data_IF_279740996859
#
_entry.id   IF_279740996859
#
_cell.length_a   1.000
_cell.length_b   1.000
_cell.length_c   1.000
_cell.angle_alpha   90.00
_cell.angle_beta   90.00
_cell.angle_gamma   90.00
#
_symmetry.space_group_name_H-M   'P 1'
#
loop_
_entity.id
_entity.type
_entity.pdbx_description
1 polymer ?
#
# COMPACT_ATOMS: atom_id res chain seq x y z
N UNK A 1 -21.24 -21.81 -7.04
CA UNK A 1 -20.52 -21.86 -5.66
C UNK A 1 -19.51 -21.74 -5.31
N UNK A 2 -18.55 -21.01 -4.91
CA UNK A 2 -16.97 -21.19 -4.40
C UNK A 2 -16.69 -22.29 -3.76
N UNK A 3 -15.55 -23.01 -3.85
CA UNK A 3 -15.56 -24.10 -2.95
C UNK A 3 -15.33 -23.16 -1.22
N UNK A 4 -15.74 -23.98 -0.30
CA UNK A 4 -15.41 -23.57 1.02
C UNK A 4 -13.92 -23.08 1.00
N UNK A 5 -13.41 -21.80 1.89
CA UNK A 5 -12.27 -21.39 1.83
C UNK A 5 -11.38 -22.73 3.35
N UNK A 6 -10.03 -22.94 2.66
CA UNK A 6 -9.33 -23.67 3.87
C UNK A 6 -9.15 -23.16 4.77
N UNK A 7 -9.55 -23.50 5.77
CA UNK A 7 -9.34 -23.31 7.64
C UNK A 7 -8.08 -22.29 7.35
N UNK A 8 -6.81 -22.59 6.64
CA UNK A 8 -6.10 -21.56 6.88
C UNK A 8 -5.79 -19.97 6.65
N UNK A 9 -6.64 -20.08 5.48
CA UNK A 9 -7.35 -18.95 4.69
C UNK A 9 -8.12 -18.11 5.47
N UNK A 10 -9.40 -18.75 6.00
CA UNK A 10 -9.69 -18.13 7.12
C UNK A 10 -9.19 -17.54 8.09
N UNK A 11 -8.67 -17.75 9.09
CA UNK A 11 -7.74 -17.25 9.62
C UNK A 11 -6.38 -16.30 9.31
N UNK A 12 -5.93 -16.43 7.71
CA UNK A 12 -5.49 -15.32 7.43
C UNK A 12 -6.03 -13.61 7.01
N UNK A 13 -7.37 -14.25 6.48
CA UNK A 13 -8.64 -13.16 6.16
C UNK A 13 -8.57 -12.65 7.44
N UNK A 14 -9.30 -13.52 8.85
CA UNK A 14 -9.98 -12.71 9.76
C UNK A 14 -9.09 -12.08 10.47
N UNK A 15 -7.33 -12.49 10.56
CA UNK A 15 -6.44 -12.02 10.90
C UNK A 15 -6.00 -10.45 10.67
N UNK A 16 -6.42 -10.32 9.41
CA UNK A 16 -6.15 -8.77 8.19
C UNK A 16 -7.13 -7.78 8.84
N UNK A 17 -8.23 -8.53 8.60
CA UNK A 17 -9.93 -7.62 9.36
C UNK A 17 -9.46 -7.21 10.61
N UNK A 18 -9.17 -8.22 11.55
CA UNK A 18 -8.64 -7.79 13.21
C UNK A 18 -7.46 -6.73 13.31
N UNK A 19 -6.45 -7.11 12.79
CA UNK A 19 -5.45 -6.10 12.78
C UNK A 19 -6.06 -4.32 11.82
N UNK A 20 -6.64 -4.59 10.75
CA UNK A 20 -6.82 -3.21 9.81
C UNK A 20 -7.51 -2.44 11.04
N UNK A 21 -8.34 -3.22 11.99
CA UNK A 21 -9.69 -2.72 12.72
C UNK A 21 -9.34 -2.03 14.15
N UNK A 22 -8.41 -2.96 15.18
CA UNK A 22 -7.90 -2.39 16.40
C UNK A 22 -6.48 -2.64 16.32
N UNK A 23 -5.73 -2.64 15.73
CA UNK A 23 -4.07 -2.68 15.46
C UNK A 23 -3.83 -4.34 15.94
N UNK A 24 -2.52 -4.22 14.82
CA UNK A 24 -1.93 -5.62 15.26
C UNK A 24 -1.42 -5.66 16.72
N UNK A 25 -0.92 -5.04 17.68
CA UNK A 25 -0.22 -4.94 19.04
C UNK A 25 -1.53 -5.64 19.68
N UNK A 26 -2.34 -4.83 19.34
CA UNK A 26 -4.10 -5.33 20.34
C UNK A 26 -4.38 -6.49 20.52
N UNK A 27 -3.95 -7.38 18.85
CA UNK A 27 -4.78 -8.82 18.30
C UNK A 27 -3.72 -9.87 19.05
N UNK A 28 -4.01 -10.91 19.64
CA UNK A 28 -3.75 -12.37 20.21
C UNK A 28 -4.28 -12.84 18.96
N UNK A 29 -3.50 -14.28 18.69
CA UNK A 29 -3.68 -15.67 18.53
C UNK A 29 -5.13 -15.82 18.85
N UNK A 30 -5.15 -15.87 20.22
CA UNK A 30 -6.64 -16.34 21.41
C UNK A 30 -8.17 -15.05 20.86
N UNK A 31 -7.78 -14.19 20.04
CA UNK A 31 -8.71 -13.09 19.79
C UNK A 31 -9.00 -13.61 18.40
N UNK A 32 -8.55 -14.18 17.03
CA UNK A 32 -8.21 -14.65 15.85
C UNK A 32 -9.21 -15.95 16.04
N UNK A 33 -8.62 -16.74 16.87
CA UNK A 33 -9.30 -18.30 17.55
C UNK A 33 -10.90 -18.31 17.60
N UNK A 34 -11.14 -17.52 18.67
CA UNK A 34 -12.48 -16.59 19.12
C UNK A 34 -13.30 -15.87 17.83
N UNK A 35 -12.91 -14.74 17.38
CA UNK A 35 -13.60 -14.32 16.04
C UNK A 35 -14.26 -15.29 15.30
N UNK A 36 -13.30 -16.67 14.88
CA UNK A 36 -13.44 -17.30 13.89
C UNK A 36 -14.34 -18.65 14.20
N UNK A 37 -14.51 -18.36 15.60
CA UNK A 37 -15.41 -19.85 16.43
C UNK A 37 -14.33 -21.47 16.74
N UNK A 38 -12.95 -21.00 16.28
CA UNK A 38 -12.33 -22.36 16.08
C UNK A 38 -11.98 -21.97 18.07
N UNK A 39 -11.16 -23.46 18.24
CA UNK A 39 -10.27 -23.99 19.41
C UNK A 39 -8.70 -22.81 18.82
N UNK A 40 -7.94 -22.71 19.93
CA UNK A 40 -6.65 -21.59 20.18
C UNK A 40 -6.03 -23.24 19.40
N UNK A 41 -6.06 -24.73 19.55
CA UNK A 41 -5.12 -25.75 19.36
C UNK A 41 -5.70 -25.66 17.70
N UNK A 42 -6.93 -25.82 16.73
CA UNK A 42 -6.66 -25.86 15.76
C UNK A 42 -5.93 -24.35 14.88
N UNK A 43 -5.93 -23.62 15.38
CA UNK A 43 -5.23 -22.26 15.23
C UNK A 43 -3.92 -23.04 15.25
N UNK A 44 -3.41 -23.18 16.12
CA UNK A 44 -1.85 -23.32 16.39
C UNK A 44 -1.19 -24.78 15.47
N UNK A 45 -2.71 -25.62 15.15
CA UNK A 45 -2.12 -26.46 13.91
C UNK A 45 -1.92 -25.98 12.50
N UNK A 46 -2.12 -24.53 12.49
CA UNK A 46 -2.20 -24.03 11.06
C UNK A 46 -1.10 -22.81 11.09
N UNK A 47 -0.90 -22.14 12.67
CA UNK A 47 -0.07 -21.21 12.97
C UNK A 47 0.47 -21.43 14.05
N UNK A 48 1.56 -21.30 13.95
CA UNK A 48 2.35 -21.60 15.50
C UNK A 48 2.72 -20.25 16.40
N UNK A 49 2.40 -19.32 15.56
CA UNK A 49 2.33 -17.92 16.55
C UNK A 49 1.96 -16.66 15.28
N UNK A 50 1.46 -15.51 15.96
CA UNK A 50 1.15 -14.63 15.54
C UNK A 50 2.17 -13.96 14.35
N UNK A 51 3.56 -14.27 14.26
CA UNK A 51 4.31 -13.95 13.37
C UNK A 51 4.23 -14.28 11.98
N UNK A 52 3.93 -15.98 11.94
CA UNK A 52 3.64 -16.62 11.06
C UNK A 52 2.35 -16.35 10.33
N UNK A 53 1.46 -15.50 10.69
CA UNK A 53 0.70 -15.13 10.33
C UNK A 53 0.67 -13.64 9.43
N UNK A 54 1.44 -13.22 10.48
CA UNK A 54 1.53 -11.29 9.49
C UNK A 54 2.73 -11.93 8.29
N UNK A 55 3.72 -13.06 8.16
CA UNK A 55 4.29 -13.15 7.44
C UNK A 55 3.62 -13.45 6.42
N UNK A 56 2.78 -14.54 6.33
CA UNK A 56 1.94 -14.75 5.27
C UNK A 56 1.18 -13.39 4.68
N UNK A 57 0.85 -12.70 5.36
CA UNK A 57 -0.12 -11.46 4.91
C UNK A 57 1.07 -10.99 4.34
N UNK A 58 2.05 -10.80 4.46
CA UNK A 58 2.96 -10.01 4.17
C UNK A 58 3.56 -10.28 2.49
N UNK A 59 3.59 -11.71 2.21
CA UNK A 59 3.69 -12.23 1.49
C UNK A 59 2.54 -12.11 0.19
N UNK A 60 1.21 -12.03 0.87
CA UNK A 60 -0.21 -11.76 0.10
C UNK A 60 0.10 -10.05 -0.52
N UNK A 61 0.51 -9.41 0.30
CA UNK A 61 0.59 -7.99 0.08
C UNK A 61 2.06 -7.90 -0.89
N UNK A 62 3.10 -8.06 -0.97
CA UNK A 62 3.79 -8.12 -1.34
C UNK A 62 3.89 -8.77 -3.04
N UNK A 63 3.14 -9.77 -3.09
CA UNK A 63 2.80 -10.43 -4.56
C UNK A 63 1.62 -9.83 -5.07
N UNK A 64 0.36 -8.94 -4.34
CA UNK A 64 -0.25 -8.12 -4.67
C UNK A 64 0.28 -6.89 -5.13
N UNK A 65 1.53 -6.13 -4.18
CA UNK A 65 1.96 -5.23 -4.74
C UNK A 65 2.89 -5.50 -6.46
N UNK A 66 3.81 -5.92 -6.64
CA UNK A 66 4.46 -6.71 -7.40
C UNK A 66 3.90 -6.98 -8.96
N UNK A 67 2.17 -7.66 -8.57
CA UNK A 67 2.05 -7.38 -9.74
C UNK A 67 1.40 -6.40 -10.52
N UNK A 68 0.70 -5.59 -9.59
CA UNK A 68 0.60 -3.82 -10.14
C UNK A 68 1.65 -3.13 -10.51
N UNK A 69 2.47 -3.59 -9.99
CA UNK A 69 3.80 -2.18 -10.47
C UNK A 69 4.68 -2.91 -11.48
N UNK A 70 3.93 -3.84 -12.52
CA UNK A 70 4.73 -4.03 -13.48
C UNK A 70 4.51 -3.84 -14.87
N UNK A 71 5.04 -2.67 -15.30
CA UNK A 71 5.27 -1.99 -16.67
C UNK A 71 4.34 -3.06 -17.61
N UNK A 72 4.02 -2.76 -18.35
CA UNK A 72 3.36 -3.22 -19.65
C UNK A 72 4.30 -3.12 -20.76
N UNK A 73 5.35 -4.03 -21.57
CA UNK A 73 6.32 -3.95 -22.43
C UNK A 73 6.36 -4.83 -23.81
N UNK A 74 4.51 -4.52 -24.10
CA UNK A 74 3.80 -4.52 -25.43
C UNK A 74 3.80 -3.73 -25.64
N UNK A 75 3.32 -2.46 -24.88
CA UNK A 75 2.70 -0.86 -25.46
C UNK A 75 2.81 0.19 -24.48
N UNK A 76 2.66 1.36 -25.39
CA UNK A 76 3.30 2.35 -24.15
C UNK A 76 1.95 2.58 -23.51
N UNK A 77 2.72 3.66 -22.12
CA UNK A 77 1.72 3.86 -21.54
C UNK A 77 1.20 4.71 -21.44
N UNK A 78 -0.17 5.33 -20.66
CA UNK A 78 -1.40 6.04 -21.18
C UNK A 78 -1.73 6.61 -19.79
N UNK A 79 -2.65 7.75 -19.83
CA UNK A 79 -3.22 8.25 -18.88
C UNK A 79 -3.49 7.64 -18.08
N UNK A 80 -4.45 6.36 -19.17
CA UNK A 80 -5.65 5.73 -17.98
C UNK A 80 -4.56 4.05 -17.28
N UNK A 81 -3.30 4.02 -17.57
CA UNK A 81 -2.70 3.47 -16.67
C UNK A 81 -2.42 3.40 -15.75
N UNK A 82 -1.87 5.41 -15.54
CA UNK A 82 -1.71 6.18 -14.90
C UNK A 82 -2.67 6.44 -13.31
N UNK A 83 -4.21 6.27 -13.85
CA UNK A 83 -5.16 5.89 -13.11
C UNK A 83 -5.45 4.86 -12.17
N UNK A 84 -4.89 3.88 -12.87
CA UNK A 84 -4.77 2.51 -12.62
C UNK A 84 -3.49 2.17 -11.19
N UNK A 85 -2.60 2.65 -11.98
CA UNK A 85 -1.75 2.91 -10.55
C UNK A 85 -1.73 3.05 -9.56
N UNK A 86 -2.61 4.73 -9.32
CA UNK A 86 -2.86 5.36 -8.07
C UNK A 86 -4.08 4.71 -7.49
N UNK A 87 -4.95 3.88 -8.38
CA UNK A 87 -5.99 3.45 -7.60
C UNK A 87 -5.96 2.03 -7.17
N UNK A 88 -4.70 1.29 -7.44
CA UNK A 88 -3.97 0.33 -7.32
C UNK A 88 -3.44 0.44 -5.99
N UNK A 89 -2.42 1.57 -5.74
CA UNK A 89 -1.92 1.78 -4.86
C UNK A 89 -2.63 1.95 -3.67
N UNK A 90 -4.34 2.97 -4.00
CA UNK A 90 -5.17 2.99 -2.63
C UNK A 90 -5.51 2.06 -2.38
N UNK A 91 -5.89 1.01 -3.03
CA UNK A 91 -6.27 -0.04 -2.88
C UNK A 91 -5.79 -0.98 -1.96
N UNK A 92 -4.43 -0.97 -2.16
CA UNK A 92 -3.37 -2.04 -1.44
C UNK A 92 -3.14 -1.21 -0.40
N UNK A 93 -2.77 -0.03 -0.08
CA UNK A 93 -2.92 1.02 1.00
C UNK A 93 -3.74 1.05 2.00
N UNK A 94 -5.24 0.99 1.71
CA UNK A 94 -6.05 0.04 2.40
C UNK A 94 -6.71 -0.87 2.59
N UNK A 95 -6.14 -1.76 1.78
CA UNK A 95 -6.54 -3.64 2.67
C UNK A 95 -5.34 -4.18 3.59
N UNK A 96 -4.45 -3.37 3.28
CA UNK A 96 -3.13 -3.73 4.10
C UNK A 96 -2.85 -2.83 4.78
N UNK A 97 -3.14 -1.98 5.38
CA UNK A 97 -3.31 -1.03 6.44
C UNK A 97 -2.45 -0.89 7.27
N UNK A 98 -3.00 -1.70 8.26
CA UNK A 98 -1.99 -1.94 9.51
C UNK A 98 -0.80 -2.41 9.38
N UNK A 99 0.02 -2.89 7.73
CA UNK A 99 1.24 -3.13 7.83
C UNK A 99 1.77 -1.58 7.72
N UNK A 100 1.20 -0.60 7.16
CA UNK A 100 1.26 1.05 7.00
C UNK A 100 1.71 1.47 8.79
N UNK A 101 1.06 0.90 8.93
CA UNK A 101 0.51 1.68 10.63
C UNK A 101 1.57 1.34 11.75
N UNK A 102 1.71 -0.11 11.65
CA UNK A 102 2.76 -0.66 12.61
C UNK A 102 4.08 -0.86 12.23
N UNK A 103 4.28 -0.79 10.99
CA UNK A 103 5.68 -1.28 10.43
C UNK A 103 7.05 -1.42 11.26
N UNK A 104 6.89 -0.52 11.50
CA UNK A 104 8.81 0.00 12.75
C UNK A 104 8.74 -1.44 13.48
N UNK A 105 7.52 -1.77 14.27
CA UNK A 105 7.06 -2.73 15.31
C UNK A 105 7.76 -4.24 14.66
N UNK A 106 6.75 -3.96 13.19
CA UNK A 106 6.86 -5.41 12.71
C UNK A 106 8.27 -6.13 12.14
N UNK A 107 8.90 -5.40 11.70
CA UNK A 107 10.48 -5.00 11.51
C UNK A 107 11.24 -5.28 12.80
N UNK A 108 11.32 -4.74 13.35
CA UNK A 108 11.75 -4.90 15.00
C UNK A 108 11.45 -6.25 15.55
N UNK A 109 10.18 -6.69 15.62
CA UNK A 109 10.22 -7.90 16.06
C UNK A 109 10.60 -9.24 15.07
N UNK A 110 10.66 -8.95 14.00
CA UNK A 110 11.11 -10.55 12.73
C UNK A 110 11.92 -10.09 11.96
N UNK A 111 13.49 -10.42 12.13
CA UNK A 111 14.30 -10.35 11.50
C UNK A 111 14.43 -10.61 9.99
N UNK A 112 13.56 -11.89 9.82
CA UNK A 112 13.11 -12.25 8.41
C UNK A 112 12.36 -11.41 7.78
N UNK A 113 11.48 -11.17 8.05
CA UNK A 113 10.39 -9.88 7.59
C UNK A 113 11.10 -8.75 7.21
N UNK A 114 11.76 -8.04 8.25
CA UNK A 114 12.77 -7.13 8.04
C UNK A 114 13.80 -7.36 6.87
N UNK A 115 14.06 -8.63 6.58
CA UNK A 115 14.89 -8.65 5.12
C UNK A 115 14.45 -8.30 4.27
N UNK A 116 13.29 -9.29 4.18
CA UNK A 116 12.23 -9.53 3.11
C UNK A 116 11.30 -8.06 2.47
N UNK A 117 11.15 -7.32 3.73
CA UNK A 117 10.66 -5.50 3.50
C UNK A 117 11.77 -5.19 2.67
N UNK A 118 12.82 -4.95 3.19
CA UNK A 118 14.30 -4.58 2.30
C UNK A 118 14.19 -5.14 1.04
N UNK A 119 13.92 -6.07 0.61
CA UNK A 119 14.12 -6.39 -0.86
C UNK A 119 12.72 -6.01 -1.32
N UNK A 120 11.66 -6.10 -0.91
CA UNK A 120 10.26 -5.71 -1.58
C UNK A 120 10.97 -4.27 -1.57
N UNK A 121 11.11 -3.63 -1.14
CA UNK A 121 11.12 -1.74 -0.93
C UNK A 121 12.15 -1.58 -2.10
N UNK A 122 13.17 -2.07 -2.50
CA UNK A 122 14.27 -2.03 -3.52
C UNK A 122 13.48 -2.34 -4.88
N UNK A 123 12.49 -3.48 -4.89
CA UNK A 123 12.05 -4.14 -6.14
C UNK A 123 10.58 -2.85 -6.32
N UNK A 124 10.23 -2.14 -5.11
CA UNK A 124 8.93 -0.73 -5.34
C UNK A 124 9.37 -0.11 -5.88
N UNK A 125 10.89 0.81 -5.45
CA UNK A 125 11.34 1.77 -6.10
C UNK A 125 11.80 1.37 -7.53
N UNK A 126 12.45 0.12 -7.97
CA UNK A 126 12.82 0.26 -9.06
C UNK A 126 11.59 -0.16 -10.24
N UNK A 127 10.54 -0.74 -9.46
CA UNK A 127 8.87 -0.79 -10.65
C UNK A 127 8.53 0.68 -11.23
N UNK A 128 9.14 1.58 -9.27
CA UNK A 128 7.61 2.95 -9.87
C UNK A 128 9.23 3.30 -10.44
N UNK A 129 9.78 3.67 -10.16
CA UNK A 129 11.20 4.60 -11.67
C UNK A 129 10.91 3.69 -13.25
N UNK A 130 10.76 2.41 -13.36
CA UNK A 130 10.31 1.80 -14.73
C UNK A 130 8.64 2.81 -14.89
N UNK A 131 8.18 2.50 -13.94
CA UNK A 131 6.51 3.28 -14.49
C UNK A 131 6.62 4.72 -14.66
N UNK A 132 7.89 5.18 -14.28
CA UNK A 132 7.94 7.04 -14.33
C UNK A 132 8.49 6.88 -15.41
N UNK A 133 9.79 6.32 -15.71
CA UNK A 133 10.28 6.15 -17.56
C UNK A 133 9.28 5.99 -18.07
N UNK A 134 8.42 4.77 -18.39
CA UNK A 134 7.20 4.68 -19.01
C UNK A 134 6.45 6.05 -19.47
N UNK A 135 6.13 6.43 -18.69
CA UNK A 135 5.45 7.85 -18.73
C UNK A 135 5.88 9.05 -19.34
N UNK A 136 7.68 8.93 -19.41
CA UNK A 136 8.35 10.41 -20.00
C UNK A 136 8.62 9.71 -21.41
N UNK A 137 8.56 8.37 -21.62
CA UNK A 137 8.74 7.60 -23.09
C UNK A 137 7.53 8.04 -23.42
N UNK A 138 6.19 7.60 -23.20
CA UNK A 138 4.92 8.34 -23.57
C UNK A 138 4.64 9.71 -24.01
N UNK A 139 5.31 10.45 -23.21
CA UNK A 139 5.25 12.08 -23.38
C UNK A 139 4.27 12.74 -22.64
N UNK A 140 3.92 11.80 -21.63
CA UNK A 140 3.02 12.29 -20.53
C UNK A 140 3.83 13.52 -19.17
N UNK A 141 4.96 12.88 -18.97
CA UNK A 141 5.57 13.65 -17.93
C UNK A 141 7.16 13.97 -19.39
N UNK A 142 7.21 15.11 -18.88
CA UNK A 142 8.39 15.79 -19.26
C UNK A 142 9.90 16.05 -17.75
N UNK A 143 10.25 14.67 -17.35
CA UNK A 143 11.23 14.49 -16.16
C UNK A 143 12.62 13.87 -17.07
N UNK A 144 14.19 14.29 -16.85
CA UNK A 144 15.19 13.98 -16.85
C UNK A 144 15.56 12.58 -16.08
N UNK A 145 16.58 11.88 -15.84
CA UNK A 145 16.85 10.54 -15.04
C UNK A 145 17.18 10.93 -13.92
N UNK A 146 17.38 12.46 -13.24
CA UNK A 146 17.48 12.67 -11.31
C UNK A 146 16.22 13.11 -10.94
N UNK A 147 15.31 13.43 -11.94
CA UNK A 147 14.35 14.20 -11.61
C UNK A 147 12.84 12.81 -11.10
N UNK A 148 13.46 11.70 -12.13
CA UNK A 148 12.59 10.60 -12.11
C UNK A 148 12.87 9.88 -11.18
N UNK A 149 14.26 9.94 -10.65
CA UNK A 149 14.74 9.23 -9.32
C UNK A 149 14.17 9.60 -7.54
N UNK A 150 14.43 11.37 -8.49
CA UNK A 150 14.14 11.67 -6.73
C UNK A 150 12.65 11.91 -6.96
N UNK A 151 11.56 12.01 -7.41
CA UNK A 151 10.17 11.85 -7.88
C UNK A 151 9.70 10.41 -7.04
N UNK A 152 10.46 9.30 -7.62
CA UNK A 152 10.23 7.91 -7.24
C UNK A 152 10.50 7.98 -5.85
N UNK A 153 11.52 8.42 -5.17
CA UNK A 153 11.81 8.33 -3.72
C UNK A 153 11.23 9.22 -2.94
N UNK A 154 10.46 10.23 -3.62
CA UNK A 154 9.57 11.22 -2.81
C UNK A 154 8.23 10.51 -2.40
N UNK A 155 8.06 9.90 -3.58
CA UNK A 155 6.72 9.27 -3.44
C UNK A 155 6.61 7.86 -2.48
N UNK A 156 7.78 7.06 -2.40
CA UNK A 156 7.77 6.51 -1.40
C UNK A 156 7.92 6.66 -0.12
N UNK A 157 8.82 7.70 0.08
CA UNK A 157 8.48 8.22 1.40
C UNK A 157 7.18 8.54 2.00
N UNK A 158 6.87 9.36 0.78
CA UNK A 158 5.61 9.78 1.07
C UNK A 158 4.40 8.76 1.60
N UNK A 159 4.49 7.81 0.49
CA UNK A 159 3.05 6.70 0.64
C UNK A 159 3.54 5.47 2.11
N UNK A 160 5.01 5.17 2.13
CA UNK A 160 5.42 4.60 3.66
C UNK A 160 5.03 5.36 5.00
N UNK A 161 5.02 6.70 5.02
CA UNK A 161 4.92 7.87 5.72
C UNK A 161 3.83 8.17 6.15
N UNK A 162 2.68 7.58 5.26
CA UNK A 162 1.45 9.13 5.03
C UNK A 162 0.67 8.90 6.37
N UNK A 163 0.36 7.43 6.43
CA UNK A 163 -0.17 7.20 7.55
C UNK A 163 0.08 7.05 9.56
N UNK A 164 1.33 7.17 9.41
CA UNK A 164 2.18 7.67 10.26
C UNK A 164 2.03 9.13 10.78
N UNK A 165 1.86 10.00 9.51
CA UNK A 165 1.89 11.26 9.71
C UNK A 165 0.84 11.63 9.75
N UNK A 166 -0.37 10.94 9.80
CA UNK A 166 -1.74 11.30 10.00
C UNK A 166 -1.85 10.89 11.83
N UNK A 167 -1.55 9.86 12.00
CA UNK A 167 -1.04 9.54 13.57
C UNK A 167 -1.03 10.67 14.43
N UNK A 168 0.27 11.41 13.84
CA UNK A 168 0.90 12.49 14.50
C UNK A 168 0.20 14.05 14.87
N UNK A 169 -0.50 13.94 13.39
CA UNK A 169 -1.17 15.39 12.92
C UNK A 169 -2.40 15.38 13.08
N UNK A 170 -3.38 14.61 13.85
CA UNK A 170 -4.28 14.43 14.69
C UNK A 170 -4.32 14.26 15.79
N UNK A 171 -4.88 14.65 16.66
CA UNK A 171 -5.44 14.90 18.17
C UNK A 171 -6.17 13.55 18.46
N UNK A 172 -5.86 12.21 18.92
CA UNK A 172 -6.29 10.82 19.46
C UNK A 172 -6.71 10.13 18.80
N UNK A 173 -7.23 8.52 19.07
CA UNK A 173 -6.96 7.58 18.29
C UNK A 173 -7.18 7.48 16.95
N UNK A 174 -7.17 7.37 15.83
CA UNK A 174 -7.58 7.35 14.34
C UNK A 174 -8.03 6.12 13.53
N UNK A 175 -9.55 6.44 13.35
CA UNK A 175 -10.35 5.40 12.76
C UNK A 175 -9.47 6.00 11.07
N UNK A 176 -8.52 5.31 10.51
CA UNK A 176 -8.04 5.46 9.12
C UNK A 176 -9.59 5.56 8.07
N UNK A 177 -9.64 6.34 7.28
CA UNK A 177 -10.81 6.36 5.92
C UNK A 177 -10.09 6.31 4.53
N UNK A 178 -10.56 6.11 3.88
CA UNK A 178 -10.34 6.04 2.43
C UNK A 178 -10.18 7.16 2.01
N UNK A 179 -10.75 8.39 2.26
CA UNK A 179 -10.47 9.72 1.92
C UNK A 179 -8.91 10.18 2.42
N UNK A 180 -8.74 9.89 3.70
CA UNK A 180 -7.32 10.71 4.21
C UNK A 180 -6.99 9.82 3.58
N UNK A 181 -6.50 8.09 2.82
CA UNK A 181 -5.14 7.61 1.80
C UNK A 181 -5.54 8.11 0.41
N UNK A 182 -6.64 8.40 0.39
CA UNK A 182 -6.88 8.87 -1.02
C UNK A 182 -6.16 10.21 -1.03
N UNK A 183 -6.15 11.29 -0.19
CA UNK A 183 -5.57 13.03 -0.02
C UNK A 183 -3.72 12.28 -0.22
N UNK A 184 -3.23 11.09 0.58
CA UNK A 184 -1.95 10.94 0.29
C UNK A 184 -1.59 10.46 -0.96
N UNK A 185 -2.26 9.83 -1.42
CA UNK A 185 -2.35 9.63 -3.13
C UNK A 185 -2.14 10.32 -3.83
N UNK A 186 -3.19 11.82 -4.10
CA UNK A 186 -2.69 13.01 -4.40
C UNK A 186 -1.49 13.49 -3.90
N UNK A 187 -0.93 13.36 -2.60
CA UNK A 187 1.01 14.15 -2.82
C UNK A 187 1.58 13.48 -3.49
N UNK A 188 1.45 12.18 -3.87
CA UNK A 188 2.79 11.64 -4.64
C UNK A 188 1.97 12.39 -5.65
N UNK A 189 0.80 12.39 -6.72
CA UNK A 189 0.63 13.03 -8.54
C UNK A 189 1.11 14.72 -7.94
N UNK A 190 1.05 14.99 -6.74
CA UNK A 190 0.78 16.64 -6.44
C UNK A 190 2.68 17.03 -6.98
N UNK A 191 3.49 15.70 -7.06
CA UNK A 191 5.11 15.73 -7.26
C UNK A 191 5.15 16.36 -8.90
N UNK A 192 4.69 15.83 -9.27
CA UNK A 192 4.26 15.33 -10.89
C UNK A 192 3.91 17.22 -11.52
N UNK A 193 3.28 18.08 -10.60
CA UNK A 193 2.34 19.19 -11.19
C UNK A 193 3.50 20.07 -12.47
N UNK A 194 4.98 19.82 -11.88
CA UNK A 194 5.84 20.95 -12.89
C UNK A 194 6.33 20.30 -13.89
N UNK A 195 5.83 18.77 -13.84
CA UNK A 195 6.36 18.01 -15.35
C UNK A 195 5.73 17.61 -16.13
N UNK A 196 4.15 17.63 -15.87
CA UNK A 196 3.16 17.18 -16.74
C UNK A 196 3.12 18.52 -18.21
N UNK A 197 3.47 17.11 -19.42
CA UNK A 197 3.29 17.80 -20.62
C UNK A 197 2.18 18.18 -21.52
N UNK A 198 2.21 19.03 -21.87
CA UNK A 198 1.31 19.97 -22.21
C UNK A 198 -0.53 18.99 -22.95
N UNK A 199 0.02 18.31 -23.34
CA UNK A 199 -0.52 17.71 -24.34
C UNK A 199 -1.68 16.36 -22.91
N UNK A 200 -1.25 16.39 -22.05
CA UNK A 200 -1.32 15.66 -21.09
C UNK A 200 -2.44 16.37 -20.02
N UNK A 201 -1.79 17.40 -20.04
CA UNK A 201 -2.86 18.55 -18.63
C UNK A 201 -3.56 17.91 -18.59
N UNK A 202 -5.13 18.48 -19.60
CA UNK A 202 -6.25 18.00 -18.67
C UNK A 202 -6.50 17.09 -18.46
N UNK A 203 -5.81 15.94 -19.38
CA UNK A 203 -6.46 14.41 -18.53
C UNK A 203 -6.20 14.60 -17.07
N UNK A 204 -4.84 14.61 -16.72
CA UNK A 204 -3.83 14.85 -15.38
C UNK A 204 -4.62 15.67 -14.79
N UNK A 205 -5.66 16.82 -14.97
CA UNK A 205 -6.38 17.70 -14.22
C UNK A 205 -7.65 17.11 -13.95
N UNK A 206 -8.25 15.97 -14.14
CA UNK A 206 -9.26 15.48 -13.90
C UNK A 206 -8.76 14.17 -13.01
N UNK A 207 -7.62 13.82 -13.20
CA UNK A 207 -7.12 13.31 -11.95
C UNK A 207 -6.74 13.41 -10.37
N UNK A 208 -6.15 15.00 -11.23
CA UNK A 208 -6.17 15.59 -9.69
C UNK A 208 -7.66 16.60 -9.00
N UNK A 209 -8.63 16.60 -9.55
CA UNK A 209 -10.02 16.78 -9.40
C UNK A 209 -10.08 15.42 -8.31
N UNK A 210 -10.36 14.50 -9.19
CA UNK A 210 -11.27 12.84 -8.89
C UNK A 210 -10.24 12.80 -7.08
N UNK A 211 -8.89 12.86 -7.15
CA UNK A 211 -8.14 12.57 -6.07
C UNK A 211 -8.15 13.61 -4.82
N UNK A 212 -8.07 14.81 -5.19
CA UNK A 212 -8.15 15.61 -4.15
C UNK A 212 -9.44 15.80 -3.25
N UNK A 213 -8.69 15.82 -2.15
CA UNK A 213 -9.28 16.11 -0.32
C UNK A 213 -9.07 17.21 0.09
N UNK A 214 -9.86 18.09 0.48
CA UNK A 214 -9.20 18.72 1.61
C UNK A 214 -8.37 18.58 2.72
N UNK A 215 -8.10 19.88 2.98
CA UNK A 215 -7.37 19.02 4.18
C UNK A 215 -7.81 19.31 5.86
N UNK A 216 -9.20 20.14 5.75
CA UNK A 216 -10.20 19.85 6.64
C UNK A 216 -11.05 18.42 6.91
N UNK A 217 -10.66 17.66 6.13
CA UNK A 217 -11.49 16.03 5.97
C UNK A 217 -10.73 15.28 6.66
N UNK A 218 -9.34 15.54 6.30
CA UNK A 218 -7.62 14.95 6.23
C UNK A 218 -6.98 15.10 7.53
N UNK A 219 -7.14 16.17 8.28
CA UNK A 219 -6.88 16.96 9.84
C UNK A 219 -7.58 17.58 10.70
#
# INVERSE_FOLDING_TARGET
MSPPLKTRERIIQASLELFNAQGERSVSTNHIAAHLGISPGNLYYHFRNKQAIIAELFVQYEAHVDAFLRRPQDRALTVADKTFYLEALLAAMWHYRFLHRDLEHLLDSDAHLAERYRLFAQRCLQGAQGIYQGFVDAGILLMNPAQIEALTLNSWIIMTSWVRFLCTARGGPIELSEEMLRRGIYQVLALEGGYIAPQAQAAVDALYAKLFVPLERVI
#
